data_IF_701402580262
#
_entry.id   IF_701402580262
#
_cell.length_a   1.000
_cell.length_b   1.000
_cell.length_c   1.000
_cell.angle_alpha   90.00
_cell.angle_beta   90.00
_cell.angle_gamma   90.00
#
_symmetry.space_group_name_H-M   'P 1'
#
loop_
_entity.id
_entity.type
_entity.pdbx_description
1 polymer ?
#
# COMPACT_ATOMS: atom_id res chain seq x y z
N UNK A 1 -1.61 -1.83 -17.08
CA UNK A 1 -1.86 -0.49 -15.25
C UNK A 1 -1.04 0.81 -15.97
N UNK A 2 -1.37 2.00 -15.69
CA UNK A 2 -1.27 2.81 -16.33
C UNK A 2 0.89 3.62 -15.22
N UNK A 3 1.44 3.86 -15.54
CA UNK A 3 2.22 4.19 -15.01
C UNK A 3 3.10 5.54 -15.16
N UNK A 4 3.54 6.45 -14.53
CA UNK A 4 3.91 8.00 -14.67
C UNK A 4 5.20 8.30 -13.83
N UNK A 5 5.95 8.47 -14.28
CA UNK A 5 7.36 9.49 -14.00
C UNK A 5 6.92 10.70 -13.14
N UNK A 6 7.18 11.46 -12.10
CA UNK A 6 7.19 12.39 -10.81
C UNK A 6 8.95 12.88 -10.71
N UNK A 7 8.67 14.18 -11.57
CA UNK A 7 9.54 14.88 -11.30
C UNK A 7 9.62 15.89 -9.59
N UNK A 8 10.61 16.57 -9.42
CA UNK A 8 10.58 17.83 -8.47
C UNK A 8 9.50 18.56 -8.76
N UNK A 9 9.42 19.37 -9.93
CA UNK A 9 8.12 20.29 -9.99
C UNK A 9 7.04 19.85 -9.85
N UNK A 10 6.66 18.23 -9.82
CA UNK A 10 5.40 17.71 -9.65
C UNK A 10 4.65 17.72 -8.49
N UNK A 11 5.38 18.21 -7.31
CA UNK A 11 5.89 17.88 -5.95
C UNK A 11 5.61 18.87 -4.99
N UNK A 12 5.81 20.11 -5.65
CA UNK A 12 6.79 21.57 -4.50
C UNK A 12 5.17 22.09 -4.01
N UNK A 13 4.07 21.75 -4.65
CA UNK A 13 2.78 21.64 -3.36
C UNK A 13 2.95 21.42 -2.09
N UNK A 14 3.00 19.87 -2.30
CA UNK A 14 3.49 18.73 -1.12
C UNK A 14 4.84 19.13 -0.24
N UNK A 15 5.72 19.51 -1.53
CA UNK A 15 7.10 19.67 -0.21
C UNK A 15 6.45 21.17 0.61
N UNK A 16 6.02 22.24 0.15
CA UNK A 16 5.90 23.36 1.00
C UNK A 16 4.95 23.21 1.74
N UNK A 17 3.96 22.30 1.09
CA UNK A 17 2.70 21.64 2.84
C UNK A 17 3.07 21.30 3.91
N UNK A 18 4.73 20.11 3.71
CA UNK A 18 5.16 19.02 4.46
C UNK A 18 6.16 20.14 5.45
N UNK A 19 6.72 21.21 4.83
CA UNK A 19 7.51 21.70 4.98
C UNK A 19 6.90 22.90 6.23
N UNK A 20 5.46 23.56 5.64
CA UNK A 20 4.70 24.60 6.60
C UNK A 20 4.49 23.61 7.53
N UNK A 21 3.87 22.33 7.85
CA UNK A 21 3.78 21.80 8.72
C UNK A 21 4.30 21.30 9.87
N UNK A 22 5.85 20.93 9.32
CA UNK A 22 6.65 20.85 10.16
C UNK A 22 7.19 22.27 11.03
N UNK A 23 6.75 23.31 10.26
CA UNK A 23 7.72 24.54 10.87
C UNK A 23 6.21 24.41 12.05
N UNK A 24 5.12 24.32 11.85
CA UNK A 24 4.00 24.86 13.17
C UNK A 24 4.41 23.87 14.03
N UNK A 25 4.99 22.91 14.19
CA UNK A 25 5.84 22.34 15.52
C UNK A 25 6.14 22.90 16.70
N UNK A 26 5.63 23.74 17.01
CA UNK A 26 6.18 24.97 17.84
C UNK A 26 7.53 24.26 19.27
N UNK A 27 6.83 23.35 19.39
CA UNK A 27 7.90 23.35 20.85
C UNK A 27 7.85 21.63 20.77
N UNK A 28 7.07 20.86 20.02
CA UNK A 28 7.13 19.54 20.58
C UNK A 28 7.15 18.49 19.19
N UNK A 29 7.69 17.55 19.32
CA UNK A 29 7.95 16.63 18.04
C UNK A 29 6.50 16.11 17.73
N UNK A 30 5.96 15.70 16.53
CA UNK A 30 4.52 15.47 15.99
C UNK A 30 4.31 13.87 16.55
N UNK A 31 3.26 13.83 17.32
CA UNK A 31 3.16 12.40 18.44
C UNK A 31 3.06 11.40 16.67
N UNK A 32 3.84 9.88 16.93
CA UNK A 32 3.86 9.39 16.41
C UNK A 32 3.23 8.22 16.82
N UNK A 33 2.13 7.76 15.55
CA UNK A 33 1.41 7.04 15.72
C UNK A 33 1.54 5.27 16.40
N UNK A 34 3.20 5.02 16.53
CA UNK A 34 3.41 3.59 16.73
C UNK A 34 4.71 3.62 18.03
N UNK A 35 5.03 4.98 18.47
CA UNK A 35 5.87 5.26 19.22
C UNK A 35 5.65 6.45 20.44
N UNK A 36 6.74 6.39 21.89
CA UNK A 36 6.61 7.99 21.89
C UNK A 36 7.64 8.71 22.13
N UNK A 37 8.20 8.58 20.96
CA UNK A 37 9.14 9.22 20.20
C UNK A 37 8.23 10.24 19.18
N UNK A 38 8.35 11.26 19.59
CA UNK A 38 7.53 12.02 18.15
C UNK A 38 8.44 12.17 17.11
N UNK A 39 7.84 12.21 15.68
CA UNK A 39 8.80 12.70 14.45
C UNK A 39 9.06 14.16 14.64
N UNK A 40 10.38 13.90 14.19
CA UNK A 40 11.37 15.65 13.44
C UNK A 40 10.70 15.18 12.09
N UNK A 41 11.61 16.53 11.10
CA UNK A 41 11.53 16.53 9.58
C UNK A 41 11.21 16.00 9.15
N UNK A 42 12.05 14.80 8.88
CA UNK A 42 12.91 13.47 8.86
C UNK A 42 11.43 12.75 8.20
N UNK A 43 10.82 12.31 9.50
CA UNK A 43 9.52 11.21 9.98
C UNK A 43 8.17 12.36 9.35
N UNK A 44 7.97 13.70 9.41
CA UNK A 44 6.86 14.17 9.00
C UNK A 44 6.83 13.81 7.45
N UNK A 45 8.07 14.07 6.78
CA UNK A 45 8.03 14.08 5.49
C UNK A 45 7.78 12.30 4.89
N UNK A 46 8.30 11.26 5.51
CA UNK A 46 7.79 10.08 5.50
C UNK A 46 6.70 9.35 6.10
N UNK A 47 5.91 10.50 6.62
CA UNK A 47 4.79 10.18 6.75
C UNK A 47 3.47 11.11 5.55
N UNK A 48 4.16 12.48 5.26
CA UNK A 48 2.82 12.53 4.58
C UNK A 48 3.52 12.72 2.90
N UNK A 49 4.54 12.06 2.90
CA UNK A 49 4.62 11.95 1.13
C UNK A 49 4.46 10.87 0.42
N UNK A 50 3.15 10.02 1.04
CA UNK A 50 2.35 8.97 0.73
C UNK A 50 1.42 10.39 0.23
N UNK A 51 0.90 11.27 0.47
CA UNK A 51 0.10 12.13 -0.21
C UNK A 51 0.24 12.33 -1.40
N UNK A 52 1.56 12.46 -1.86
CA UNK A 52 1.95 13.33 -3.35
C UNK A 52 1.45 12.28 -4.34
N UNK A 53 1.29 10.93 -4.49
CA UNK A 53 0.94 10.47 -5.48
C UNK A 53 -0.67 10.66 -5.53
N UNK A 54 -1.74 11.05 -5.26
CA UNK A 54 -2.86 12.03 -4.71
C UNK A 54 -3.06 12.40 -6.35
N UNK A 55 -2.44 13.75 -5.88
CA UNK A 55 -2.49 14.71 -7.29
C UNK A 55 -1.55 14.47 -8.68
N UNK A 56 -0.73 13.22 -8.30
CA UNK A 56 0.03 13.31 -9.35
C UNK A 56 -0.89 12.52 -10.17
N UNK A 57 -1.54 11.08 -9.73
CA UNK A 57 -2.57 10.26 -10.32
C UNK A 57 -3.50 10.85 -11.26
N UNK A 58 -4.38 12.19 -10.70
CA UNK A 58 -5.51 12.54 -11.42
C UNK A 58 -4.94 13.05 -12.51
N UNK A 59 -4.20 14.44 -12.26
CA UNK A 59 -3.35 15.36 -13.00
C UNK A 59 -2.30 14.94 -14.29
N UNK A 60 -2.31 13.85 -14.16
CA UNK A 60 -1.23 12.65 -14.91
C UNK A 60 -1.90 11.97 -15.51
N UNK A 61 -2.84 10.74 -15.09
CA UNK A 61 -3.58 9.66 -15.56
C UNK A 61 -4.39 9.78 -15.85
N UNK A 62 -5.60 10.40 -15.13
CA UNK A 62 -7.33 10.48 -15.13
C UNK A 62 -7.44 11.44 -15.96
N UNK A 63 -7.37 12.76 -15.42
CA UNK A 63 -7.73 14.21 -16.20
C UNK A 63 -7.55 14.04 -17.29
N UNK A 64 -6.12 14.03 -18.13
CA UNK A 64 -5.95 14.23 -19.47
C UNK A 64 -6.71 13.18 -20.37
N UNK A 65 -7.32 12.21 -19.81
CA UNK A 65 -8.53 11.32 -20.46
C UNK A 65 -10.02 11.84 -20.86
N UNK A 66 -10.31 12.92 -19.64
CA UNK A 66 -11.51 13.41 -19.64
C UNK A 66 -11.39 14.56 -19.97
N UNK A 67 -10.21 15.59 -19.88
CA UNK A 67 -10.79 16.74 -19.63
C UNK A 67 -10.88 17.41 -21.21
N UNK A 68 -10.87 16.86 -22.05
CA UNK A 68 -11.31 17.42 -23.63
C UNK A 68 -10.86 18.64 -24.08
N UNK A 69 -9.11 18.92 -23.89
CA UNK A 69 -8.81 20.19 -23.72
C UNK A 69 -8.82 21.15 -23.10
N UNK A 70 -9.54 20.79 -21.54
CA UNK A 70 -10.14 22.12 -20.83
C UNK A 70 -8.39 22.27 -19.85
N UNK A 71 -7.74 22.73 -19.31
CA UNK A 71 -6.32 23.09 -18.22
C UNK A 71 -7.47 23.07 -17.16
N UNK A 72 -7.57 21.81 -16.40
CA UNK A 72 -8.17 20.85 -15.77
C UNK A 72 -7.12 20.31 -14.70
N UNK A 73 -7.15 20.49 -13.12
CA UNK A 73 -6.42 20.09 -12.46
C UNK A 73 -7.26 19.68 -11.00
N UNK A 74 -7.36 18.90 -10.57
CA UNK A 74 -7.66 18.47 -9.02
C UNK A 74 -7.23 19.73 -7.95
N UNK A 75 -8.01 19.22 -6.93
CA UNK A 75 -7.96 20.10 -5.62
C UNK A 75 -7.82 19.50 -4.69
N UNK A 76 -6.51 19.03 -3.77
CA UNK A 76 -6.20 18.66 -2.86
C UNK A 76 -6.60 18.98 -1.71
N UNK A 77 -6.64 18.49 -0.49
CA UNK A 77 -6.90 18.99 0.57
C UNK A 77 -5.52 19.33 1.30
N UNK A 78 -5.55 20.94 1.37
CA UNK A 78 -4.16 21.62 1.95
C UNK A 78 -4.60 22.29 3.50
N UNK A 79 -5.75 21.88 4.14
CA UNK A 79 -5.89 22.70 5.02
C UNK A 79 -5.82 22.01 6.39
N UNK A 80 -5.21 22.51 7.71
CA UNK A 80 -5.10 22.11 8.58
C UNK A 80 -6.12 22.24 9.75
N UNK A 81 -6.70 21.38 10.16
CA UNK A 81 -8.08 20.80 10.63
C UNK A 81 -7.94 19.81 11.85
N UNK A 82 -8.53 19.90 13.36
CA UNK A 82 -8.85 18.67 14.28
C UNK A 82 -9.81 17.59 13.31
N UNK A 83 -9.17 16.71 12.84
CA UNK A 83 -10.08 15.41 12.61
C UNK A 83 -11.19 15.06 13.72
N UNK A 84 -11.38 15.89 14.74
CA UNK A 84 -11.99 14.83 15.44
C UNK A 84 -13.26 15.51 16.03
N UNK A 85 -13.27 16.91 15.50
CA UNK A 85 -14.06 18.05 15.45
C UNK A 85 -14.30 18.25 14.16
N UNK A 86 -14.01 18.40 12.78
CA UNK A 86 -14.07 18.66 11.50
C UNK A 86 -14.88 17.88 10.55
N UNK A 87 -14.85 16.50 11.46
CA UNK A 87 -14.31 15.38 10.29
C UNK A 87 -13.37 15.56 9.42
N UNK A 88 -12.50 14.21 8.27
CA UNK A 88 -12.14 14.00 7.83
C UNK A 88 -12.28 14.40 5.88
N UNK A 89 -11.72 14.94 5.26
CA UNK A 89 -11.99 15.76 3.91
C UNK A 89 -11.70 14.55 2.93
N UNK A 90 -12.30 14.54 2.10
CA UNK A 90 -11.65 13.24 0.91
C UNK A 90 -10.54 13.69 0.39
N UNK A 91 -9.71 12.76 0.16
CA UNK A 91 -8.18 13.61 -0.19
C UNK A 91 -8.38 14.70 -1.88
N UNK A 92 -9.54 14.12 -2.58
CA UNK A 92 -9.77 14.90 -3.38
C UNK A 92 -10.76 16.28 -3.34
N UNK A 93 -10.99 17.13 -2.98
CA UNK A 93 -11.65 17.92 -2.67
C UNK A 93 -12.86 18.97 -3.23
N UNK A 94 -12.26 18.87 -4.89
CA UNK A 94 -12.87 19.48 -5.48
C UNK A 94 -11.73 19.15 -7.62
N UNK A 95 -12.50 20.33 -8.07
CA UNK A 95 -11.96 20.55 -9.51
C UNK A 95 -11.30 22.22 -10.28
N UNK A 96 -10.39 22.27 -9.94
CA UNK A 96 -10.00 23.85 -10.86
C UNK A 96 -10.39 23.50 -12.19
N UNK A 97 -11.44 24.33 -12.95
CA UNK A 97 -10.89 24.31 -14.50
C UNK A 97 -10.82 25.91 -14.91
N UNK A 98 -10.23 26.38 -15.97
CA UNK A 98 -9.47 27.35 -16.35
C UNK A 98 -10.66 28.58 -15.85
N UNK A 99 -12.08 28.73 -16.18
CA UNK A 99 -13.47 29.24 -15.50
C UNK A 99 -13.80 29.42 -14.44
N UNK A 100 -13.74 28.30 -13.75
CA UNK A 100 -14.57 28.11 -12.44
C UNK A 100 -13.77 26.75 -11.79
N UNK A 101 -13.95 26.64 -10.05
CA UNK A 101 -13.96 26.11 -8.99
C UNK A 101 -14.91 25.36 -9.04
N UNK A 102 -14.84 24.06 -8.96
CA UNK A 102 -16.45 23.15 -8.54
C UNK A 102 -15.71 21.72 -7.70
N UNK A 103 -16.72 22.62 -6.31
CA UNK A 103 -16.29 21.61 -5.05
C UNK A 103 -17.19 20.43 -5.32
N UNK A 104 -16.06 19.19 -4.75
CA UNK A 104 -16.75 17.77 -4.45
C UNK A 104 -17.49 17.79 -2.86
N UNK A 105 -16.65 18.69 -2.11
CA UNK A 105 -17.32 18.76 -0.70
C UNK A 105 -17.13 20.46 -0.13
N UNK A 106 -18.01 20.65 0.74
CA UNK A 106 -17.66 22.11 1.46
C UNK A 106 -17.67 21.99 2.82
N UNK A 107 -17.16 22.99 3.40
CA UNK A 107 -16.76 22.74 4.48
C UNK A 107 -18.19 23.69 5.52
N UNK A 108 -19.06 23.01 6.16
CA UNK A 108 -20.10 24.07 7.27
C UNK A 108 -19.96 23.22 8.74
N UNK A 109 -19.10 23.63 9.20
CA UNK A 109 -18.71 23.65 10.77
C UNK A 109 -18.29 22.32 10.51
N UNK A 110 -18.03 21.12 9.43
CA UNK A 110 -17.74 19.97 9.72
C UNK A 110 -17.46 19.88 7.65
N UNK A 111 -16.84 19.30 7.27
CA UNK A 111 -17.11 18.38 5.54
C UNK A 111 -18.12 17.29 4.98
N UNK A 112 -18.75 18.85 4.63
CA UNK A 112 -20.02 18.26 3.55
C UNK A 112 -19.96 17.90 2.22
N UNK A 113 -20.15 16.47 1.76
CA UNK A 113 -20.62 16.12 0.44
C UNK A 113 -21.76 17.26 -0.15
N UNK A 114 -21.08 17.29 -1.46
CA UNK A 114 -21.75 18.26 -2.45
C UNK A 114 -22.88 17.58 -3.01
N UNK A 115 -24.14 17.20 -3.00
CA UNK A 115 -24.61 16.37 -4.00
C UNK A 115 -24.75 15.90 -5.77
N UNK A 116 -24.47 14.98 -5.89
CA UNK A 116 -24.03 14.98 -7.20
C UNK A 116 -22.77 15.22 -7.47
N UNK A 117 -21.69 15.43 -6.79
CA UNK A 117 -20.70 15.07 -6.82
C UNK A 117 -19.61 14.09 -6.18
N UNK A 118 -18.21 13.14 -7.10
CA UNK A 118 -17.65 12.07 -6.63
C UNK A 118 -16.86 12.40 -5.40
N UNK A 119 -17.10 11.44 -4.55
CA UNK A 119 -16.13 11.42 -3.22
C UNK A 119 -15.25 10.53 -3.39
N UNK A 120 -13.84 11.22 -3.58
CA UNK A 120 -12.98 10.14 -3.90
C UNK A 120 -11.72 9.91 -2.78
N UNK A 121 -11.34 8.95 -2.51
CA UNK A 121 -10.49 8.60 -1.56
C UNK A 121 -9.58 8.00 -2.09
N UNK A 122 -7.91 8.27 -1.66
CA UNK A 122 -7.22 7.35 -2.34
C UNK A 122 -5.97 6.54 -1.30
N UNK A 123 -5.89 5.66 -1.79
CA UNK A 123 -4.61 4.49 -1.17
C UNK A 123 -3.75 4.44 -1.97
N UNK A 124 -2.22 5.02 -1.48
CA UNK A 124 -0.79 4.98 -2.20
C UNK A 124 0.12 3.68 -1.32
N UNK A 125 -0.08 2.81 -1.71
CA UNK A 125 0.93 2.09 -1.19
C UNK A 125 2.30 1.42 -2.20
N UNK A 126 3.31 1.63 -0.97
CA UNK A 126 5.10 1.16 -1.55
C UNK A 126 4.84 0.02 -2.37
N UNK A 127 5.86 0.24 -3.44
CA UNK A 127 5.96 -0.87 -4.33
C UNK A 127 6.26 -2.35 -3.31
N UNK A 128 7.07 -2.35 -2.23
CA UNK A 128 7.35 -3.86 -1.74
C UNK A 128 6.35 -4.27 -1.15
N UNK A 129 5.44 -3.60 -1.15
CA UNK A 129 4.11 -3.65 0.28
C UNK A 129 3.32 -4.98 -0.19
N UNK A 130 2.86 -6.12 0.43
CA UNK A 130 2.39 -6.97 -0.15
C UNK A 130 0.50 -7.25 0.14
N UNK A 131 0.27 -6.49 1.06
CA UNK A 131 -1.34 -6.10 1.45
C UNK A 131 -1.21 -4.99 1.79
N UNK A 132 -2.69 -4.87 1.41
CA UNK A 132 -3.94 -3.08 1.38
C UNK A 132 -4.62 -3.19 2.50
N UNK A 133 -5.05 -2.44 2.82
CA UNK A 133 -5.84 -2.27 4.51
C UNK A 133 -6.98 -0.68 4.41
N UNK A 134 -8.08 -1.03 4.69
CA UNK A 134 -8.84 -0.17 4.29
C UNK A 134 -9.96 -0.36 5.90
N UNK A 135 -10.05 0.71 6.87
CA UNK A 135 -10.67 0.48 7.58
C UNK A 135 -12.05 1.53 7.09
N UNK A 136 -13.46 0.50 7.87
CA UNK A 136 -14.51 1.28 7.76
C UNK A 136 -14.75 2.70 8.36
N UNK A 137 -14.72 3.64 7.57
CA UNK A 137 -15.11 5.01 8.53
C UNK A 137 -16.09 5.79 7.36
N UNK A 138 -17.63 4.46 7.20
CA UNK A 138 -18.85 5.06 6.70
C UNK A 138 -18.51 5.51 4.83
N UNK A 139 -17.98 5.07 4.31
CA UNK A 139 -17.54 5.75 3.08
C UNK A 139 -17.81 4.80 1.74
N UNK A 140 -18.63 3.60 2.27
CA UNK A 140 -19.21 2.46 1.48
C UNK A 140 -19.33 2.98 -0.20
N UNK A 141 -19.89 4.08 -0.61
CA UNK A 141 -20.20 4.97 -1.67
C UNK A 141 -18.89 5.61 -1.94
N UNK A 142 -18.01 5.85 -1.76
CA UNK A 142 -16.66 6.39 -2.50
C UNK A 142 -16.47 5.69 -3.35
N UNK A 143 -15.41 6.66 -4.06
CA UNK A 143 -14.41 5.87 -4.94
C UNK A 143 -13.32 5.63 -4.68
N UNK A 144 -12.55 4.44 -4.29
CA UNK A 144 -11.57 4.27 -3.53
C UNK A 144 -10.46 3.65 -4.71
N UNK A 145 -9.21 4.89 -4.91
CA UNK A 145 -8.30 4.93 -6.27
C UNK A 145 -7.09 4.76 -5.39
N UNK A 146 -6.69 3.55 -6.33
CA UNK A 146 -5.61 2.80 -5.89
C UNK A 146 -4.49 2.64 -6.52
N UNK A 147 -2.96 3.06 -5.67
CA UNK A 147 -1.91 3.29 -6.70
C UNK A 147 -0.31 2.90 -5.33
N UNK A 148 0.41 2.70 -6.59
CA UNK A 148 1.30 1.82 -5.93
C UNK A 148 2.40 3.19 -6.24
N UNK A 149 3.44 3.39 -5.36
CA UNK A 149 4.58 4.53 -5.36
C UNK A 149 6.12 3.60 -5.33
N UNK A 150 6.92 4.37 -5.89
CA UNK A 150 7.96 3.77 -6.07
C UNK A 150 8.84 5.07 -6.37
N UNK A 151 9.27 5.54 -5.05
CA UNK A 151 10.36 6.39 -4.60
C UNK A 151 12.17 6.09 -4.56
N UNK A 152 12.52 6.88 -4.95
CA UNK A 152 14.02 6.89 -4.98
C UNK A 152 13.98 7.33 -3.35
N UNK A 153 15.22 6.70 -2.76
CA UNK A 153 15.63 6.67 -1.25
C UNK A 153 15.69 7.79 -0.60
N UNK A 154 16.57 9.09 -1.80
CA UNK A 154 16.95 10.33 -1.44
C UNK A 154 16.27 11.32 -2.22
N UNK A 155 14.42 11.01 -2.57
CA UNK A 155 13.78 11.48 -2.86
C UNK A 155 13.63 13.18 -2.49
N UNK A 156 14.00 13.74 -1.66
CA UNK A 156 14.47 14.86 -1.30
C UNK A 156 16.24 15.68 -1.69
N UNK A 157 16.92 14.85 -2.24
CA UNK A 157 17.98 15.21 -3.01
C UNK A 157 17.72 16.92 -4.09
N UNK A 158 16.80 16.35 -4.82
CA UNK A 158 16.26 17.89 -5.81
C UNK A 158 16.11 18.87 -4.99
N UNK A 159 15.65 19.06 -4.34
CA UNK A 159 15.22 20.34 -3.20
C UNK A 159 16.14 20.71 -2.24
N UNK A 160 17.57 20.04 -2.25
CA UNK A 160 18.11 20.96 -1.08
C UNK A 160 18.77 22.15 -2.19
N UNK A 161 19.63 23.14 -1.12
CA UNK A 161 20.48 24.25 -1.91
C UNK A 161 21.95 23.01 -2.34
N UNK A 162 22.15 23.33 -3.44
CA UNK A 162 23.35 22.69 -4.43
C UNK A 162 24.32 22.99 -3.66
N UNK A 163 24.48 24.34 -3.29
CA UNK A 163 25.56 25.14 -2.45
C UNK A 163 26.35 24.58 -1.22
N UNK A 164 25.20 22.97 -0.53
CA UNK A 164 25.62 22.07 0.61
C UNK A 164 26.87 21.26 -0.01
N UNK A 165 26.45 20.81 -1.37
CA UNK A 165 27.52 19.80 -1.80
C UNK A 165 28.42 20.19 -2.54
N UNK A 166 29.11 21.92 -2.48
CA UNK A 166 30.44 21.91 -3.20
C UNK A 166 31.23 20.99 -2.76
N UNK A 167 32.29 21.22 -3.65
CA UNK A 167 33.37 20.49 -4.30
C UNK A 167 34.34 20.82 -2.82
N UNK A 168 34.36 21.98 -2.21
CA UNK A 168 35.22 22.42 -1.39
C UNK A 168 34.71 21.39 0.58
N UNK A 169 33.16 21.67 0.24
CA UNK A 169 33.07 20.83 1.21
C UNK A 169 33.30 18.95 1.10
N UNK A 170 33.24 18.65 -0.05
CA UNK A 170 33.85 17.57 -0.35
C UNK A 170 35.05 17.02 0.10
N UNK A 171 35.98 17.83 -0.06
CA UNK A 171 37.41 17.86 -0.04
C UNK A 171 37.60 17.80 1.51
N UNK A 172 37.01 18.37 2.30
CA UNK A 172 37.14 18.38 3.60
C UNK A 172 36.43 17.20 4.27
N UNK A 173 35.71 16.11 3.95
CA UNK A 173 35.19 15.02 4.12
C UNK A 173 36.22 14.06 3.80
N UNK A 174 37.15 13.99 2.50
CA UNK A 174 37.96 13.31 2.71
C UNK A 174 38.94 13.20 3.73
N UNK A 175 39.08 11.37 3.73
CA UNK A 175 40.21 11.19 4.86
C UNK A 175 41.77 11.29 4.56
N UNK A 176 42.78 11.05 5.27
CA UNK A 176 44.23 10.91 5.12
C UNK A 176 44.10 9.07 5.51
N UNK A 177 43.97 8.43 3.82
CA UNK A 177 44.06 6.78 3.87
C UNK A 177 45.63 6.73 4.74
N UNK A 178 46.70 7.19 4.30
CA UNK A 178 47.92 7.20 5.01
C UNK A 178 48.30 7.02 6.28
N UNK A 179 47.65 7.94 7.18
CA UNK A 179 47.56 7.96 8.18
C UNK A 179 46.65 6.91 8.68
N UNK A 180 45.72 6.34 8.18
CA UNK A 180 44.38 5.67 8.77
C UNK A 180 44.32 4.38 8.54
N UNK A 181 44.79 4.14 7.18
CA UNK A 181 44.79 2.81 6.54
C UNK A 181 46.23 2.11 6.42
N UNK A 182 46.13 0.75 7.17
CA UNK A 182 47.35 0.21 6.57
C UNK A 182 47.33 -1.04 5.68
N UNK A 183 45.99 -1.37 5.11
CA UNK A 183 45.86 -2.35 4.16
C UNK A 183 44.05 -2.50 4.22
N UNK A 184 43.71 -2.06 2.53
CA UNK A 184 42.19 -2.16 2.07
C UNK A 184 42.27 -2.91 0.73
N UNK A 185 43.14 -3.99 0.58
CA UNK A 185 43.01 -5.02 -0.76
C UNK A 185 41.24 -5.74 -1.09
N UNK A 186 41.02 -5.87 0.38
CA UNK A 186 39.47 -6.36 -0.21
C UNK A 186 38.28 -4.94 -0.30
N UNK A 187 38.45 -4.14 0.02
CA UNK A 187 37.59 -2.69 -0.85
C UNK A 187 37.03 -2.69 0.41
N UNK A 188 37.09 -3.16 1.91
CA UNK A 188 36.46 -3.29 2.97
C UNK A 188 35.76 -1.89 3.34
N UNK A 189 36.55 -0.80 3.07
CA UNK A 189 36.07 0.46 3.47
C UNK A 189 36.34 1.27 1.99
N UNK A 190 35.49 2.51 1.84
CA UNK A 190 35.68 3.56 0.83
C UNK A 190 35.22 4.95 1.02
N UNK A 191 35.87 5.66 0.48
CA UNK A 191 35.70 7.10 0.70
C UNK A 191 34.31 7.56 0.32
N UNK A 192 33.69 8.76 1.02
CA UNK A 192 32.69 9.23 0.67
C UNK A 192 32.39 9.78 -1.16
N UNK A 193 31.67 9.21 -1.64
CA UNK A 193 31.58 9.34 -2.95
C UNK A 193 30.54 11.59 -3.06
N UNK A 194 30.78 11.69 -4.41
CA UNK A 194 30.08 12.82 -4.43
C UNK A 194 28.79 12.77 -4.88
N UNK A 195 28.02 13.91 -4.38
CA UNK A 195 26.60 13.84 -4.25
C UNK A 195 26.15 13.99 -5.47
N UNK A 196 25.47 13.48 -6.40
CA UNK A 196 25.30 13.89 -7.77
C UNK A 196 23.47 14.11 -7.72
N UNK A 197 23.48 15.92 -8.30
CA UNK A 197 22.08 16.63 -8.26
C UNK A 197 21.83 16.55 -9.87
N UNK A 198 22.24 16.14 -10.86
CA UNK A 198 21.59 15.75 -12.46
C UNK A 198 20.00 15.20 -12.56
N UNK A 199 19.95 14.25 -11.86
CA UNK A 199 18.51 13.83 -11.71
C UNK A 199 17.81 14.44 -10.89
N UNK A 200 16.42 15.05 -11.43
CA UNK A 200 15.47 15.83 -10.51
C UNK A 200 14.23 14.87 -10.52
N UNK A 201 14.08 13.70 -10.56
CA UNK A 201 13.18 12.22 -10.60
C UNK A 201 13.61 12.35 -9.32
N UNK A 202 11.92 12.17 -8.91
CA UNK A 202 11.57 11.60 -7.48
C UNK A 202 10.87 10.21 -7.37
N UNK A 203 10.31 9.79 -8.14
CA UNK A 203 10.38 8.45 -8.63
C UNK A 203 9.09 8.26 -10.07
N UNK A 204 8.46 7.16 -9.14
CA UNK A 204 7.45 6.70 -9.91
C UNK A 204 5.80 6.51 -9.52
N UNK A 205 4.63 6.83 -10.04
CA UNK A 205 3.17 6.12 -9.44
C UNK A 205 2.96 5.49 -10.50
N UNK A 206 1.93 4.61 -10.13
CA UNK A 206 1.14 3.37 -11.42
C UNK A 206 -0.30 3.77 -10.56
N UNK A 207 -1.08 3.75 -11.27
CA UNK A 207 -2.67 3.42 -11.12
C UNK A 207 -2.66 1.76 -10.91
N UNK A 208 -3.15 1.38 -10.03
CA UNK A 208 -3.83 0.27 -9.97
C UNK A 208 -4.93 -0.53 -10.41
N UNK A 209 -5.83 0.70 -9.86
CA UNK A 209 -7.04 -0.14 -10.03
C UNK A 209 -7.93 1.34 -9.46
N UNK A 210 -9.16 1.64 -9.80
CA UNK A 210 -10.53 2.68 -9.32
C UNK A 210 -11.51 1.45 -9.16
N UNK A 211 -11.76 1.56 -7.55
CA UNK A 211 -13.15 0.58 -7.46
C UNK A 211 -14.20 1.79 -6.38
N UNK A 212 -15.08 1.05 -5.46
CA UNK A 212 -15.49 1.41 -4.91
C UNK A 212 -15.06 0.83 -3.23
N UNK A 213 -15.28 1.81 -2.34
CA UNK A 213 -14.99 1.42 -0.77
C UNK A 213 -15.38 -0.23 -0.62
N UNK A 214 -16.54 -0.13 -0.44
CA UNK A 214 -17.99 -1.45 -0.94
C UNK A 214 -17.33 -2.44 -1.53
N UNK A 215 -16.62 -2.07 -2.79
CA UNK A 215 -16.43 -3.58 -3.31
C UNK A 215 -15.01 -3.57 -2.97
N UNK A 216 -14.32 -3.07 -2.33
CA UNK A 216 -13.10 -3.56 -1.74
C UNK A 216 -13.58 -4.21 -0.87
N UNK A 217 -14.15 -4.14 0.26
CA UNK A 217 -14.72 -4.32 1.25
C UNK A 217 -15.09 -6.04 1.42
N UNK A 218 -16.04 -5.70 0.03
CA UNK A 218 -16.92 -6.93 -0.06
C UNK A 218 -16.38 -8.43 -0.54
N UNK A 219 -14.47 -7.91 -1.46
CA UNK A 219 -13.30 -8.40 -2.08
C UNK A 219 -12.55 -8.94 -0.50
N UNK A 220 -12.61 -8.36 0.33
CA UNK A 220 -11.54 -7.95 1.18
C UNK A 220 -11.52 -9.04 2.59
N UNK A 221 -11.08 -9.50 3.40
CA UNK A 221 -11.07 -10.31 4.50
C UNK A 221 -11.31 -9.19 5.58
N UNK A 222 -12.19 -9.41 6.44
CA UNK A 222 -12.55 -8.37 7.57
C UNK A 222 -11.90 -9.28 8.42
N UNK A 223 -11.13 -8.21 9.28
CA UNK A 223 -10.55 -9.07 10.75
C UNK A 223 -10.99 -7.87 11.72
N UNK A 224 -11.12 -8.78 12.60
CA UNK A 224 -11.97 -8.15 14.60
C UNK A 224 -10.49 -7.27 14.82
N UNK A 225 -10.78 -6.52 15.62
CA UNK A 225 -9.62 -5.94 16.86
C UNK A 225 -9.09 -6.96 17.66
N UNK A 226 -7.73 -7.44 17.60
CA UNK A 226 -6.71 -8.18 18.36
C UNK A 226 -6.42 -9.30 17.63
N UNK A 227 -7.19 -9.98 16.07
CA UNK A 227 -6.90 -10.76 15.46
C UNK A 227 -6.01 -10.29 14.06
N UNK A 228 -4.76 -11.03 14.68
CA UNK A 228 -3.86 -11.24 13.37
C UNK A 228 -3.75 -11.63 12.01
N UNK A 229 -2.89 -11.12 10.73
CA UNK A 229 -3.04 -11.47 9.74
C UNK A 229 -2.19 -12.12 8.91
N UNK A 230 -2.33 -13.34 8.92
CA UNK A 230 -1.30 -14.17 8.10
C UNK A 230 -1.80 -13.77 6.25
N UNK A 231 -0.53 -13.34 5.72
CA UNK A 231 -0.41 -13.63 4.24
C UNK A 231 0.52 -14.00 3.46
N UNK A 232 0.40 -14.67 2.01
CA UNK A 232 1.64 -14.98 1.34
C UNK A 232 2.57 -13.99 1.09
N UNK A 233 3.82 -14.26 1.25
CA UNK A 233 5.18 -13.54 1.03
C UNK A 233 5.48 -13.59 -0.18
N UNK A 234 5.95 -14.90 -0.72
CA UNK A 234 6.47 -15.70 -1.88
C UNK A 234 6.14 -16.83 -1.71
N UNK A 235 6.36 -17.10 -3.32
CA UNK A 235 6.43 -18.89 -3.91
C UNK A 235 7.68 -19.24 -4.18
N UNK A 236 8.51 -20.00 -3.99
CA UNK A 236 9.37 -20.62 -4.66
C UNK A 236 9.55 -22.30 -5.16
N UNK A 237 10.17 -22.68 -6.09
CA UNK A 237 10.37 -24.04 -6.79
C UNK A 237 11.61 -24.41 -5.84
N UNK A 238 11.23 -25.83 -5.92
CA UNK A 238 11.65 -26.79 -4.88
C UNK A 238 12.23 -28.16 -5.52
N UNK A 239 13.10 -28.03 -5.61
CA UNK A 239 14.11 -29.19 -6.39
C UNK A 239 14.03 -30.81 -5.35
N UNK A 240 13.25 -30.41 -4.53
CA UNK A 240 13.07 -32.21 -3.65
C UNK A 240 12.00 -31.90 -2.63
N UNK A 241 11.27 -33.18 -2.36
CA UNK A 241 10.49 -32.93 -1.56
C UNK A 241 10.78 -32.95 0.12
N UNK A 242 10.38 -31.76 1.04
CA UNK A 242 10.51 -31.98 1.84
C UNK A 242 10.51 -32.46 2.96
N UNK A 243 11.31 -32.96 4.02
CA UNK A 243 11.69 -34.02 4.69
C UNK A 243 10.36 -33.97 5.86
N UNK A 244 9.81 -35.17 5.81
CA UNK A 244 8.46 -35.10 6.66
C UNK A 244 7.45 -34.92 5.66
N UNK A 245 7.63 -34.77 4.63
CA UNK A 245 6.01 -34.79 3.71
C UNK A 245 5.14 -36.05 3.45
N UNK A 246 4.13 -36.00 4.52
CA UNK A 246 3.14 -37.10 4.50
C UNK A 246 1.75 -36.76 4.41
N UNK A 247 1.71 -35.61 3.75
CA UNK A 247 0.30 -35.09 3.91
C UNK A 247 0.16 -35.43 2.17
N UNK A 248 -0.69 -35.43 1.79
CA UNK A 248 -1.71 -35.80 0.55
C UNK A 248 -3.34 -34.97 -0.08
N UNK A 249 -2.87 -33.86 0.71
CA UNK A 249 -4.52 -32.99 1.03
C UNK A 249 -5.02 -32.05 -0.38
N UNK A 250 -6.03 -32.25 -0.93
CA UNK A 250 -5.78 -31.14 -2.18
C UNK A 250 -6.02 -29.94 -1.77
N UNK A 251 -5.58 -29.29 -1.99
CA UNK A 251 -5.70 -27.58 -1.64
C UNK A 251 -7.33 -27.28 -1.81
N UNK A 252 -8.16 -27.28 -2.30
CA UNK A 252 -9.47 -27.36 -2.44
C UNK A 252 -10.11 -27.56 -1.57
N UNK A 253 -9.55 -28.72 -0.85
CA UNK A 253 -10.47 -29.13 0.53
C UNK A 253 -9.97 -28.25 1.87
N UNK A 254 -8.94 -27.24 1.46
CA UNK A 254 -8.43 -26.00 2.91
C UNK A 254 -9.18 -24.95 2.18
N UNK A 255 -10.15 -24.65 1.59
CA UNK A 255 -10.19 -23.62 1.20
C UNK A 255 -11.77 -23.80 0.57
N UNK A 256 -12.86 -22.24 0.46
CA UNK A 256 -13.99 -22.47 0.08
C UNK A 256 -13.92 -21.51 -1.03
N UNK A 257 -14.99 -21.75 -1.85
CA UNK A 257 -14.80 -20.56 -3.21
C UNK A 257 -15.18 -19.36 -2.76
N UNK A 258 -14.92 -18.50 -3.31
CA UNK A 258 -15.50 -17.04 -3.52
C UNK A 258 -16.15 -16.76 -4.75
N UNK A 259 -16.12 -15.42 -5.12
CA UNK A 259 -16.81 -14.88 -6.12
C UNK A 259 -15.31 -15.14 -6.97
N UNK A 260 -15.93 -15.50 -8.66
CA UNK A 260 -14.39 -15.66 -9.61
C UNK A 260 -13.55 -16.67 -9.13
N UNK A 261 -12.33 -17.18 -9.52
CA UNK A 261 -11.39 -17.61 -8.96
C UNK A 261 -10.52 -17.14 -7.37
N UNK A 262 -11.21 -16.72 -6.39
CA UNK A 262 -10.51 -16.18 -5.00
C UNK A 262 -11.31 -17.44 -4.26
N UNK A 263 -10.34 -17.89 -3.50
CA UNK A 263 -10.48 -18.60 -2.44
C UNK A 263 -10.66 -18.25 -1.10
N UNK A 264 -10.85 -18.49 -0.39
CA UNK A 264 -11.04 -18.48 1.12
C UNK A 264 -10.13 -19.82 2.06
N UNK A 265 -9.41 -19.96 2.91
CA UNK A 265 -9.08 -21.04 3.67
C UNK A 265 -10.12 -21.05 4.87
N UNK A 266 -11.04 -22.36 4.54
CA UNK A 266 -11.75 -22.70 5.43
C UNK A 266 -11.17 -23.24 6.75
N UNK A 267 -12.42 -23.91 7.51
CA UNK A 267 -12.13 -24.83 8.65
C UNK A 267 -11.12 -25.71 9.12
N UNK A 268 -10.68 -26.46 8.26
CA UNK A 268 -9.53 -27.39 7.92
C UNK A 268 -8.58 -27.05 7.73
N UNK A 269 -7.89 -25.50 7.36
CA UNK A 269 -7.25 -24.87 7.36
C UNK A 269 -6.40 -24.69 8.91
N UNK A 270 -6.95 -24.40 9.62
CA UNK A 270 -6.80 -23.52 11.14
C UNK A 270 -6.97 -24.77 12.40
N UNK A 271 -5.76 -24.76 13.39
CA UNK A 271 -5.89 -25.58 14.21
C UNK A 271 -7.10 -25.97 15.22
N UNK A 272 -8.29 -24.57 14.80
CA UNK A 272 -9.34 -24.69 15.48
C UNK A 272 -10.06 -23.02 15.45
N UNK A 273 -11.25 -22.53 15.74
CA UNK A 273 -11.97 -22.00 16.06
C UNK A 273 -12.60 -21.59 17.31
N UNK A 274 -12.34 -20.19 17.56
CA UNK A 274 -13.63 -19.93 18.86
C UNK A 274 -15.07 -19.81 18.90
N UNK A 275 -15.59 -19.72 19.80
CA UNK A 275 -16.75 -19.66 19.82
C UNK A 275 -17.37 -18.34 19.02
N UNK A 276 -16.70 -17.66 19.26
CA UNK A 276 -16.82 -16.24 18.50
C UNK A 276 -16.68 -16.15 16.66
N UNK A 277 -16.51 -17.44 16.22
CA UNK A 277 -15.89 -17.93 14.83
C UNK A 277 -14.64 -17.52 14.24
N UNK A 278 -14.02 -17.13 15.32
CA UNK A 278 -12.23 -16.78 15.05
C UNK A 278 -11.71 -17.85 15.13
N UNK A 279 -10.70 -17.67 13.67
CA UNK A 279 -9.73 -18.75 13.63
C UNK A 279 -8.30 -18.53 14.68
N UNK A 280 -7.85 -19.77 14.93
CA UNK A 280 -6.45 -19.62 15.36
C UNK A 280 -5.59 -20.53 15.83
N UNK A 281 -4.47 -20.59 16.30
CA UNK A 281 -3.08 -21.90 16.09
C UNK A 281 -2.94 -21.45 17.63
N UNK A 282 -2.22 -22.64 18.06
CA UNK A 282 -1.88 -22.96 19.72
C UNK A 282 -0.23 -22.26 19.13
N UNK A 283 0.45 -21.20 20.37
CA UNK A 283 1.28 -20.55 20.34
C UNK A 283 2.34 -21.30 21.78
N UNK A 284 2.93 -22.19 21.63
CA UNK A 284 3.72 -23.26 22.80
C UNK A 284 5.07 -22.09 23.06
N UNK A 285 4.97 -21.59 24.78
CA UNK A 285 5.98 -20.68 24.89
C UNK A 285 6.13 -21.21 26.68
N UNK A 286 7.60 -21.68 26.95
CA UNK A 286 7.77 -21.88 28.30
C UNK A 286 6.87 -21.92 29.30
N UNK A 287 6.38 -22.99 28.88
CA UNK A 287 5.25 -24.23 29.93
C UNK A 287 3.97 -23.02 29.83
N UNK A 288 3.84 -22.29 29.05
CA UNK A 288 2.01 -22.15 28.81
C UNK A 288 1.69 -21.70 27.43
N UNK A 289 0.12 -22.33 26.91
CA UNK A 289 0.15 -22.35 25.68
C UNK A 289 -1.32 -21.73 25.68
N UNK A 290 -0.87 -20.76 24.54
CA UNK A 290 -1.56 -19.52 24.24
C UNK A 290 -2.68 -19.81 22.82
N UNK A 291 -3.53 -19.55 22.53
CA UNK A 291 -4.46 -19.56 21.51
C UNK A 291 -4.06 -18.16 20.85
N UNK A 292 -3.53 -18.15 19.65
CA UNK A 292 -3.06 -17.15 18.67
C UNK A 292 -4.32 -16.91 17.60
N UNK A 293 -5.00 -15.51 17.67
CA UNK A 293 -6.01 -15.24 16.38
C UNK A 293 -5.69 -15.03 15.64
N UNK A 294 -5.70 -15.38 14.42
CA UNK A 294 -5.50 -15.24 13.15
C UNK A 294 -6.15 -15.29 11.80
N UNK A 295 -6.53 -14.27 10.77
CA UNK A 295 -7.17 -14.94 9.34
C UNK A 295 -5.65 -14.90 8.43
N UNK A 296 -6.13 -15.71 8.00
CA UNK A 296 -5.38 -15.43 6.38
C UNK A 296 -5.67 -15.01 5.51
N UNK A 297 -5.09 -14.13 4.69
CA UNK A 297 -5.37 -13.70 3.54
C UNK A 297 -6.05 -14.37 2.48
N UNK A 298 -7.56 -14.26 1.52
CA UNK A 298 -8.02 -14.77 0.83
C UNK A 298 -6.40 -14.93 -1.02
N UNK A 299 -7.02 -16.15 -1.34
CA UNK A 299 -5.95 -16.25 -2.75
C UNK A 299 -6.32 -16.57 -4.36
N UNK A 300 -5.83 -15.77 -5.13
CA UNK A 300 -6.37 -16.12 -6.15
C UNK A 300 -5.77 -17.53 -6.68
N UNK A 301 -6.71 -18.60 -6.71
CA UNK A 301 -6.04 -20.03 -7.69
C UNK A 301 -6.63 -20.11 -8.79
N UNK A 302 -5.89 -20.26 -10.07
CA UNK A 302 -6.13 -20.76 -11.33
C UNK A 302 -6.12 -22.37 -10.96
N UNK A 303 -6.67 -23.17 -11.58
CA UNK A 303 -6.61 -24.62 -11.64
C UNK A 303 -6.73 -25.62 -10.09
N UNK A 304 -7.44 -24.88 -9.12
CA UNK A 304 -6.64 -25.17 -8.10
C UNK A 304 -7.17 -26.36 -7.29
N UNK A 305 -7.63 -27.80 -8.39
CA UNK A 305 -7.80 -28.78 -8.09
C UNK A 305 -6.24 -29.55 -8.59
N UNK A 306 -5.50 -29.07 -9.84
CA UNK A 306 -4.17 -29.58 -9.52
C UNK A 306 -3.13 -29.59 -8.17
N UNK A 307 -3.99 -28.97 -7.36
CA UNK A 307 -3.03 -28.05 -6.41
C UNK A 307 -3.57 -29.21 -5.16
N UNK A 308 -1.91 -29.94 -4.88
CA UNK A 308 -1.94 -30.67 -2.98
C UNK A 308 -1.37 -30.48 -2.47
N UNK A 309 -1.40 -30.21 -1.23
CA UNK A 309 -0.92 -29.79 0.25
C UNK A 309 -0.09 -31.17 0.18
N UNK A 310 1.50 -31.12 0.60
CA UNK A 310 2.38 -32.05 0.81
C UNK A 310 2.93 -32.25 2.18
N UNK A 311 2.94 -30.61 2.79
CA UNK A 311 3.34 -30.44 4.09
C UNK A 311 2.86 -28.85 4.44
N UNK A 312 2.55 -28.92 5.71
CA UNK A 312 2.14 -27.68 6.36
C UNK A 312 2.96 -27.18 7.56
N UNK A 313 3.04 -25.81 7.71
CA UNK A 313 3.42 -25.69 9.24
C UNK A 313 2.39 -24.10 8.76
N UNK A 314 2.74 -23.39 10.11
CA UNK A 314 2.42 -22.11 10.80
C UNK A 314 3.06 -20.74 10.08
N UNK A 315 4.14 -21.34 8.55
CA UNK A 315 4.25 -19.75 8.33
C UNK A 315 5.00 -20.66 6.93
N UNK A 316 4.61 -21.68 6.37
CA UNK A 316 4.25 -22.22 5.16
C UNK A 316 3.67 -23.30 4.75
N UNK A 317 3.58 -23.62 3.60
CA UNK A 317 3.57 -24.71 2.96
C UNK A 317 3.79 -25.27 1.95
N UNK A 318 3.96 -26.72 1.17
CA UNK A 318 4.59 -26.86 0.52
C UNK A 318 3.07 -27.43 -0.03
N UNK A 319 3.35 -27.51 -1.74
CA UNK A 319 2.74 -27.75 -2.82
C UNK A 319 3.08 -28.64 -3.95
N UNK A 320 2.53 -29.70 -3.92
CA UNK A 320 2.66 -30.36 -5.18
C UNK A 320 1.44 -30.11 -6.45
N UNK A 321 1.77 -29.39 -7.34
CA UNK A 321 1.40 -29.22 -8.45
C UNK A 321 1.36 -30.36 -9.69
N UNK A 322 0.59 -30.66 -10.24
CA UNK A 322 -0.15 -32.09 -10.72
C UNK A 322 -0.43 -31.60 -12.72
N UNK A 323 -0.49 -31.02 -12.60
CA UNK A 323 -1.11 -29.66 -13.63
C UNK A 323 -0.38 -28.00 -13.49
N UNK A 324 -0.64 -27.35 -14.71
CA UNK A 324 -0.21 -26.05 -14.75
C UNK A 324 -1.24 -25.48 -13.81
N UNK A 325 -0.73 -24.26 -12.98
CA UNK A 325 -1.67 -23.48 -12.06
C UNK A 325 -1.26 -22.28 -11.45
N UNK A 326 -2.00 -21.40 -11.52
CA UNK A 326 -1.24 -19.91 -10.96
C UNK A 326 -2.22 -19.62 -9.20
N UNK A 327 -0.93 -19.21 -8.80
CA UNK A 327 -1.91 -19.22 -7.32
C UNK A 327 -1.26 -17.29 -7.12
N UNK A 328 -2.27 -16.21 -6.98
CA UNK A 328 -2.16 -14.76 -7.01
C UNK A 328 -1.15 -14.44 -8.53
N UNK A 329 -0.13 -13.78 -8.09
CA UNK A 329 1.19 -13.64 -9.61
C UNK A 329 1.75 -14.65 -9.67
N UNK A 330 2.03 -15.38 -9.37
CA UNK A 330 2.97 -16.52 -9.39
C UNK A 330 2.29 -18.29 -10.43
N UNK A 331 3.19 -18.42 -11.53
CA UNK A 331 2.84 -19.34 -12.40
C UNK A 331 3.38 -21.16 -11.77
N UNK A 332 2.66 -21.71 -11.77
CA UNK A 332 3.40 -23.10 -11.09
C UNK A 332 3.30 -24.07 -12.39
N UNK A 333 4.23 -24.71 -12.26
CA UNK A 333 4.76 -25.97 -13.06
C UNK A 333 4.10 -27.30 -13.04
N UNK A 334 3.78 -27.71 -13.81
CA UNK A 334 3.30 -29.08 -13.74
C UNK A 334 4.60 -30.01 -13.22
N UNK A 335 4.39 -30.61 -12.75
CA UNK A 335 4.85 -31.76 -12.20
C UNK A 335 6.03 -31.55 -10.67
N UNK A 336 5.96 -29.83 -10.34
CA UNK A 336 6.55 -29.42 -9.87
C UNK A 336 6.11 -29.47 -7.99
N UNK A 337 7.16 -28.97 -7.34
CA UNK A 337 6.83 -28.63 -5.96
C UNK A 337 7.70 -26.91 -5.52
N UNK A 338 6.87 -26.99 -4.49
CA UNK A 338 6.56 -25.20 -4.65
C UNK A 338 6.67 -25.32 -2.85
N UNK A 339 7.59 -24.36 -2.48
CA UNK A 339 7.03 -23.74 -0.98
C UNK A 339 6.51 -22.44 -1.40
N UNK A 340 5.39 -21.96 -0.62
CA UNK A 340 4.72 -20.88 -0.10
C UNK A 340 4.90 -20.55 1.09
N UNK A 341 5.53 -19.18 1.54
CA UNK A 341 6.09 -18.72 2.38
C UNK A 341 5.25 -17.67 2.92
N UNK A 342 4.73 -17.83 4.22
CA UNK A 342 3.41 -16.70 4.92
C UNK A 342 4.30 -16.29 5.74
N UNK A 343 3.82 -14.46 6.38
CA UNK A 343 4.28 -13.60 7.32
C UNK A 343 3.13 -13.35 7.80
N UNK A 344 3.11 -12.97 8.75
CA UNK A 344 2.04 -12.84 9.87
C UNK A 344 2.36 -11.05 10.26
N UNK A 345 1.34 -9.94 10.59
CA UNK A 345 1.25 -9.01 10.80
C UNK A 345 0.53 -8.80 12.22
N UNK A 346 0.76 -9.00 13.10
CA UNK A 346 0.99 -9.62 14.46
C UNK A 346 -0.11 -7.66 14.94
N UNK A 347 -1.58 -8.00 15.64
CA UNK A 347 -2.58 -6.75 15.71
C UNK A 347 -2.55 -7.40 17.39
N UNK A 348 -2.24 -8.54 18.00
CA UNK A 348 -2.77 -8.60 18.64
C UNK A 348 -2.82 -8.13 20.14
N UNK A 349 -2.29 -6.63 19.81
CA UNK A 349 -2.83 -5.34 21.08
C UNK A 349 -3.08 -4.11 20.62
N UNK A 350 -3.90 -4.59 19.06
CA UNK A 350 -4.54 -3.45 18.09
C UNK A 350 -6.64 -3.68 18.64
N UNK A 351 -7.12 -3.14 19.29
CA UNK A 351 -8.65 -3.36 19.09
C UNK A 351 -9.55 -2.77 17.89
N UNK A 352 -8.52 -2.12 17.01
CA UNK A 352 -9.03 -1.81 15.68
C UNK A 352 -9.81 -3.05 15.09
N UNK A 353 -11.02 -3.21 13.91
CA UNK A 353 -11.27 -3.54 13.20
C UNK A 353 -10.66 -3.18 11.30
N UNK A 354 -10.73 -3.70 10.49
CA UNK A 354 -9.96 -3.39 9.57
C UNK A 354 -10.01 -4.44 8.68
N UNK A 355 -10.02 -4.01 7.44
CA UNK A 355 -10.24 -4.93 6.16
C UNK A 355 -9.00 -5.30 5.36
N UNK A 356 -8.51 -6.39 5.10
CA UNK A 356 -7.05 -6.22 4.28
C UNK A 356 -7.62 -7.29 3.26
N UNK A 357 -6.47 -7.16 2.40
CA UNK A 357 -6.42 -7.94 1.29
C UNK A 357 -5.14 -7.94 0.74
N UNK A 358 -4.21 -9.05 -0.26
CA UNK A 358 -3.38 -9.68 -0.61
C UNK A 358 -3.08 -8.14 -2.08
N UNK A 359 -2.43 -7.68 -2.36
CA UNK A 359 -1.82 -6.59 -3.13
C UNK A 359 -2.14 -7.10 -4.14
N UNK A 360 -1.66 -8.35 -4.73
CA UNK A 360 -1.81 -8.86 -5.88
C UNK A 360 -3.40 -9.11 -6.41
N UNK A 361 -4.41 -9.11 -5.43
CA UNK A 361 -5.45 -9.36 -5.66
C UNK A 361 -6.59 -8.14 -5.66
N UNK A 362 -5.71 -7.14 -6.48
CA UNK A 362 -6.43 -5.57 -7.14
C UNK A 362 -7.03 -6.09 -7.80
N UNK A 363 -6.47 -7.09 -9.35
CA UNK A 363 -7.02 -6.89 -10.45
C UNK A 363 -8.25 -7.64 -10.91
N UNK A 364 -8.83 -8.25 -9.32
CA UNK A 364 -10.14 -8.95 -9.46
C UNK A 364 -11.32 -8.36 -8.82
N UNK A 365 -11.11 -7.66 -8.32
CA UNK A 365 -11.95 -6.43 -7.68
C UNK A 365 -12.61 -5.73 -8.95
N UNK A 366 -13.97 -5.22 -8.79
CA UNK A 366 -14.72 -4.80 -9.79
C UNK A 366 -14.24 -3.49 -10.23
N UNK A 367 -14.41 -3.20 -11.37
CA UNK A 367 -13.58 -1.50 -11.94
C UNK A 367 -14.37 -0.81 -12.25
N UNK A 368 -14.00 0.63 -11.58
CA UNK A 368 -15.23 1.84 -11.84
C UNK A 368 -14.31 2.82 -12.37
N UNK A 369 -13.26 2.25 -12.95
CA UNK A 369 -12.37 4.03 -13.74
C UNK A 369 -13.59 4.40 -15.04
N UNK A 370 -13.84 4.10 -15.43
CA UNK A 370 -14.94 4.14 -16.35
C UNK A 370 -15.84 4.83 -15.69
N UNK A 371 -16.68 4.63 -14.75
CA UNK A 371 -17.91 5.18 -14.26
C UNK A 371 -17.69 6.64 -13.31
N UNK A 372 -16.06 6.91 -12.62
CA UNK A 372 -15.72 7.75 -12.34
C UNK A 372 -14.94 8.82 -13.49
N UNK A 373 -14.87 8.38 -14.62
CA UNK A 373 -14.00 9.27 -16.13
C UNK A 373 -15.05 9.69 -16.28
N UNK A 374 -16.48 9.31 -16.81
CA UNK A 374 -17.56 9.62 -17.39
C UNK A 374 -18.28 10.46 -16.36
N UNK A 375 -18.62 10.68 -14.73
CA UNK A 375 -18.82 11.38 -13.74
C UNK A 375 -17.85 12.80 -13.90
N UNK A 376 -16.48 12.62 -13.80
CA UNK A 376 -15.44 13.44 -14.39
C UNK A 376 -16.18 14.37 -15.36
N UNK A 377 -15.62 13.68 -16.40
CA UNK A 377 -16.39 14.19 -17.94
C UNK A 377 -17.49 15.24 -17.61
N UNK A 378 -18.57 14.41 -17.48
CA UNK A 378 -19.95 15.35 -16.92
C UNK A 378 -19.72 16.62 -16.22
N UNK A 379 -18.60 16.38 -15.30
CA UNK A 379 -18.56 17.77 -14.50
C UNK A 379 -17.76 18.64 -15.16
N UNK A 380 -16.84 18.62 -15.73
CA UNK A 380 -15.99 19.50 -16.83
C UNK A 380 -16.41 19.88 -17.62
N UNK A 381 -17.80 19.53 -18.62
CA UNK A 381 -18.13 20.05 -19.67
C UNK A 381 -19.49 20.61 -18.88
N UNK A 382 -19.92 20.68 -17.69
CA UNK A 382 -21.14 21.44 -17.42
C UNK A 382 -22.67 20.55 -17.64
N UNK A 383 -22.08 19.31 -17.19
CA UNK A 383 -23.71 18.48 -17.31
C UNK A 383 -24.28 17.56 -16.36
N UNK A 384 -23.33 18.23 -15.18
CA UNK A 384 -24.26 18.09 -13.80
C UNK A 384 -24.26 19.13 -13.03
N UNK A 385 -25.61 19.57 -13.11
CA UNK A 385 -26.37 20.68 -12.35
C UNK A 385 -26.54 20.32 -10.91
#
# INVERSE_FOLDING_TARGET
MKRVSISKNDILKSIYFITAITQKQNSATMQGALSSKGDLMGGIFDRWINTVPESVIFNKLILPDVDEGHSTEIISDFYLYDPRTAGIAPDVIGLRTENKIIPFVIFDEKWVPVDGMPQIEIKTFKKPQKMISLRNQAYDNKYLVMSESEFRIDYLLPFFDSNIFAEEIHQNLVMDDSAFIISNSENNIQGIDKVNLSDDTIGDVTLLKITTAKSFMDYATFCEGTVSIQYLTNIEKKNRKPSGAMLNTPLKNLCDKKEGELFRFNSSWYEGITEGGIPFYTKNSRGSSNRFLFKTLDLYVENISALSVIKKSNSSIYLEAKDYATINEFVLEKNEIYKVDFSMLDRSSNNGEEYFMQKSLIQHIPDYENQLKNQLKQIIIGGIK
#
